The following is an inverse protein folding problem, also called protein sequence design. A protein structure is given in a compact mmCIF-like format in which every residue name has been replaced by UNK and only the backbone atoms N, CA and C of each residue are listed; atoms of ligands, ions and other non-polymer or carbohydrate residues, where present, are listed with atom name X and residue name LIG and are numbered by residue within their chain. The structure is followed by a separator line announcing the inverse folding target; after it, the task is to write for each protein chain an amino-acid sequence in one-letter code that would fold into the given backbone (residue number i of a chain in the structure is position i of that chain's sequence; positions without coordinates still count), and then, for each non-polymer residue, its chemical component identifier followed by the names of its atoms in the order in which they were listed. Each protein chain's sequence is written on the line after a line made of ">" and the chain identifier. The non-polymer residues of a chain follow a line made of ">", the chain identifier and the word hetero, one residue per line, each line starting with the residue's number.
data_IF_200835211538
#
_entry.id   IF_200835211538
#
_cell.length_a   1.000
_cell.length_b   1.000
_cell.length_c   1.000
_cell.angle_alpha   90.00
_cell.angle_beta   90.00
_cell.angle_gamma   90.00
#
_symmetry.space_group_name_H-M   'P 1'
#
loop_
_entity.id
_entity.type
_entity.pdbx_description
1 polymer ?
#
# COMPACT_ATOMS: atom_id res chain seq x y z
N UNK A 1 -20.43 34.57 -5.68
CA UNK A 1 -20.23 33.75 -7.11
C UNK A 1 -20.63 34.99 -7.94
N UNK A 2 -19.48 35.15 -9.07
CA UNK A 2 -20.00 36.01 -10.01
C UNK A 2 -21.07 34.98 -10.98
N UNK A 3 -22.17 35.79 -11.52
CA UNK A 3 -22.94 35.02 -12.79
C UNK A 3 -22.62 35.00 -13.68
N UNK A 4 -22.30 33.82 -14.27
CA UNK A 4 -21.54 33.54 -15.64
C UNK A 4 -20.99 32.54 -15.85
N UNK A 5 -20.91 31.11 -15.86
CA UNK A 5 -20.06 30.02 -16.22
C UNK A 5 -20.90 28.48 -16.01
N UNK A 6 -21.95 28.55 -16.27
CA UNK A 6 -22.64 27.06 -16.51
C UNK A 6 -22.37 26.58 -17.26
N UNK A 7 -20.82 24.98 -16.89
CA UNK A 7 -20.76 24.16 -18.15
C UNK A 7 -21.76 23.29 -19.04
N UNK A 8 -21.38 23.60 -19.94
CA UNK A 8 -22.21 22.71 -20.84
C UNK A 8 -21.56 22.25 -21.94
N UNK A 9 -22.47 20.85 -22.22
CA UNK A 9 -21.68 19.60 -23.30
C UNK A 9 -23.17 19.41 -24.12
N UNK A 10 -23.05 18.75 -25.26
CA UNK A 10 -23.66 17.74 -26.09
C UNK A 10 -23.57 16.39 -25.97
N UNK A 11 -21.90 16.21 -24.86
CA UNK A 11 -22.03 14.70 -24.26
C UNK A 11 -22.73 14.28 -23.36
N UNK A 12 -22.41 13.50 -22.75
CA UNK A 12 -22.70 12.93 -21.40
C UNK A 12 -22.32 12.91 -20.24
N UNK A 13 -20.99 13.62 -20.13
CA UNK A 13 -20.54 14.00 -18.79
C UNK A 13 -19.45 15.17 -19.52
N UNK A 14 -18.19 15.60 -18.20
CA UNK A 14 -17.30 16.12 -18.59
C UNK A 14 -15.85 15.31 -17.63
N UNK A 15 -15.09 15.30 -18.39
CA UNK A 15 -13.40 14.44 -18.09
C UNK A 15 -13.23 15.43 -16.74
N UNK A 16 -12.77 14.66 -16.06
CA UNK A 16 -12.13 15.13 -14.69
C UNK A 16 -13.23 15.69 -13.76
N UNK A 17 -14.43 15.31 -14.07
CA UNK A 17 -15.31 15.79 -12.79
C UNK A 17 -16.16 14.13 -12.93
N UNK A 18 -16.91 14.40 -12.02
CA UNK A 18 -18.42 13.68 -11.43
C UNK A 18 -19.68 14.52 -11.11
N UNK A 19 -20.42 13.72 -11.97
CA UNK A 19 -21.78 14.18 -11.71
C UNK A 19 -22.18 13.54 -10.13
N UNK A 20 -22.79 14.01 -9.29
CA UNK A 20 -22.74 14.52 -7.83
C UNK A 20 -24.60 14.17 -7.72
N UNK A 21 -25.02 14.72 -9.07
CA UNK A 21 -26.50 14.90 -8.63
C UNK A 21 -27.55 15.39 -10.19
N UNK A 22 -28.35 14.71 -10.27
CA UNK A 22 -29.46 14.83 -11.63
C UNK A 22 -31.00 15.70 -10.90
N UNK A 23 -30.24 17.10 -11.39
CA UNK A 23 -31.62 18.04 -11.31
C UNK A 23 -32.88 18.09 -12.14
N UNK A 24 -32.70 16.62 -13.11
CA UNK A 24 -34.07 16.58 -14.26
C UNK A 24 -33.58 17.42 -15.48
N UNK A 25 -34.46 16.83 -16.24
CA UNK A 25 -34.62 17.76 -17.56
C UNK A 25 -34.80 19.19 -17.51
N UNK A 26 -34.37 20.29 -18.41
CA UNK A 26 -35.06 21.14 -18.36
C UNK A 26 -34.66 21.76 -20.03
N UNK A 27 -35.55 22.88 -20.60
CA UNK A 27 -35.67 23.34 -21.88
C UNK A 27 -35.84 25.06 -21.98
N UNK A 28 -35.67 25.22 -22.42
CA UNK A 28 -35.47 27.16 -23.11
C UNK A 28 -35.23 27.14 -24.54
N UNK A 29 -36.96 27.55 -25.00
CA UNK A 29 -37.33 28.44 -26.24
C UNK A 29 -37.31 29.89 -26.34
N UNK A 30 -37.00 29.99 -27.41
CA UNK A 30 -37.90 31.15 -27.94
C UNK A 30 -37.99 31.04 -29.75
N UNK A 31 -39.02 31.76 -30.07
CA UNK A 31 -39.69 31.98 -31.33
C UNK A 31 -39.53 32.94 -32.31
N UNK A 32 -39.14 33.33 -33.37
CA UNK A 32 -38.97 34.12 -34.24
C UNK A 32 -40.34 34.29 -35.24
N UNK A 33 -41.31 35.70 -35.06
CA UNK A 33 -42.33 35.37 -35.88
C UNK A 33 -42.74 35.93 -37.41
N UNK A 34 -43.78 35.33 -38.00
CA UNK A 34 -43.78 35.34 -39.38
C UNK A 34 -43.74 36.68 -39.99
N UNK A 35 -44.08 37.66 -39.04
CA UNK A 35 -43.98 39.31 -40.13
C UNK A 35 -42.61 39.83 -40.03
N UNK A 36 -41.49 38.92 -39.49
CA UNK A 36 -40.34 39.03 -39.72
C UNK A 36 -39.60 37.91 -41.05
N UNK A 37 -40.29 36.96 -40.65
CA UNK A 37 -40.03 36.38 -42.53
C UNK A 37 -40.37 36.88 -43.63
N UNK A 38 -41.33 37.67 -43.59
CA UNK A 38 -42.18 38.62 -44.27
C UNK A 38 -41.08 39.86 -44.71
N UNK A 39 -40.58 40.32 -44.52
CA UNK A 39 -39.23 41.52 -44.22
C UNK A 39 -38.29 41.24 -45.19
N UNK A 40 -37.79 39.67 -44.53
CA UNK A 40 -36.53 39.03 -45.31
C UNK A 40 -37.08 38.60 -46.78
N UNK A 41 -38.06 38.05 -47.07
CA UNK A 41 -39.00 37.38 -48.12
C UNK A 41 -39.84 38.64 -49.24
N UNK A 42 -40.03 39.86 -48.72
CA UNK A 42 -40.72 40.68 -49.69
C UNK A 42 -39.89 41.04 -51.12
N UNK A 43 -38.63 40.75 -50.80
CA UNK A 43 -38.39 40.67 -52.18
C UNK A 43 -37.43 39.42 -52.75
N UNK A 44 -38.52 38.50 -53.05
CA UNK A 44 -37.98 37.20 -53.34
C UNK A 44 -37.28 36.92 -54.36
N UNK A 45 -37.10 37.89 -55.55
CA UNK A 45 -37.06 37.90 -57.01
C UNK A 45 -35.07 37.95 -57.12
N UNK A 46 -34.98 38.49 -56.14
CA UNK A 46 -33.48 38.95 -56.00
C UNK A 46 -32.94 39.09 -54.49
N UNK A 47 -32.38 37.21 -54.41
CA UNK A 47 -32.02 36.71 -52.87
C UNK A 47 -30.63 36.81 -52.68
N UNK A 48 -30.32 38.34 -52.21
CA UNK A 48 -29.11 38.67 -52.28
C UNK A 48 -28.14 38.02 -51.20
N UNK A 49 -26.47 37.86 -51.29
CA UNK A 49 -25.63 37.15 -50.21
C UNK A 49 -25.58 38.10 -48.80
N UNK A 50 -26.04 39.27 -48.75
CA UNK A 50 -26.40 40.36 -48.12
C UNK A 50 -27.87 40.15 -46.50
N UNK A 51 -29.19 39.12 -47.91
CA UNK A 51 -30.22 38.28 -46.56
C UNK A 51 -29.67 37.62 -46.52
N UNK A 52 -29.17 37.02 -47.00
CA UNK A 52 -28.56 35.56 -46.03
C UNK A 52 -27.89 35.37 -45.18
N UNK A 53 -26.92 36.42 -44.54
CA UNK A 53 -26.16 36.72 -43.31
C UNK A 53 -27.52 37.66 -42.41
N UNK A 54 -28.08 38.23 -42.80
CA UNK A 54 -29.06 38.87 -41.79
C UNK A 54 -29.61 37.48 -41.63
N UNK A 55 -30.54 37.08 -42.36
CA UNK A 55 -31.10 35.26 -41.88
C UNK A 55 -30.20 34.30 -40.95
N UNK A 56 -29.04 34.33 -41.53
CA UNK A 56 -28.66 33.40 -40.56
C UNK A 56 -27.72 34.51 -39.21
N UNK A 57 -27.69 35.24 -39.19
CA UNK A 57 -27.76 36.15 -37.54
C UNK A 57 -28.60 36.14 -36.79
N UNK A 58 -30.00 35.98 -37.35
CA UNK A 58 -31.23 35.95 -36.57
C UNK A 58 -31.15 34.42 -36.05
N UNK A 59 -31.47 33.60 -36.70
CA UNK A 59 -31.34 32.48 -36.17
C UNK A 59 -29.76 32.07 -35.23
N UNK A 60 -29.03 32.78 -35.58
CA UNK A 60 -27.53 32.66 -34.40
C UNK A 60 -28.11 33.44 -33.19
N UNK A 61 -28.34 34.70 -33.42
CA UNK A 61 -29.46 35.14 -32.09
C UNK A 61 -30.25 34.48 -31.45
N UNK A 62 -31.35 33.76 -32.12
CA UNK A 62 -32.43 33.24 -31.87
C UNK A 62 -31.80 31.52 -30.78
N UNK A 63 -30.41 31.11 -31.41
CA UNK A 63 -30.05 29.90 -31.40
C UNK A 63 -29.28 30.21 -29.21
N UNK A 64 -28.81 31.63 -29.33
CA UNK A 64 -28.12 31.67 -28.51
C UNK A 64 -28.99 32.34 -26.84
N UNK A 65 -29.72 32.71 -27.72
CA UNK A 65 -31.46 33.15 -26.47
C UNK A 65 -32.01 31.83 -26.17
N UNK A 66 -32.37 30.90 -27.03
CA UNK A 66 -32.58 29.65 -26.50
C UNK A 66 -31.94 29.18 -25.56
N UNK A 67 -30.50 28.97 -25.67
CA UNK A 67 -29.72 28.62 -24.47
C UNK A 67 -29.27 29.11 -23.69
N UNK A 68 -29.37 30.61 -23.71
CA UNK A 68 -29.32 31.31 -22.39
C UNK A 68 -30.58 31.14 -21.45
N UNK A 69 -32.26 30.68 -21.87
CA UNK A 69 -32.81 30.83 -21.15
C UNK A 69 -33.33 28.89 -20.48
N UNK A 70 -32.23 27.84 -21.44
CA UNK A 70 -31.88 26.97 -20.91
C UNK A 70 -31.29 27.03 -19.54
N UNK A 71 -29.83 28.15 -19.61
CA UNK A 71 -29.07 27.99 -18.84
C UNK A 71 -30.03 28.90 -17.14
N UNK A 72 -30.84 29.84 -17.44
CA UNK A 72 -31.45 30.44 -16.69
C UNK A 72 -32.62 29.21 -15.72
N UNK A 73 -32.86 28.46 -16.55
CA UNK A 73 -33.99 27.82 -15.93
C UNK A 73 -33.38 26.42 -15.34
N UNK A 74 -31.72 26.02 -15.84
CA UNK A 74 -30.69 25.07 -14.71
C UNK A 74 -30.42 25.38 -13.48
N UNK A 75 -30.06 27.01 -13.69
CA UNK A 75 -29.82 27.76 -12.18
C UNK A 75 -30.53 27.72 -11.32
N UNK A 76 -31.57 28.39 -11.93
CA UNK A 76 -32.84 27.79 -11.17
C UNK A 76 -33.28 26.94 -10.30
N UNK A 77 -32.48 25.73 -11.19
CA UNK A 77 -33.13 24.51 -9.98
C UNK A 77 -31.45 24.01 -9.26
N UNK A 78 -30.64 25.22 -9.21
CA UNK A 78 -28.92 25.00 -8.54
C UNK A 78 -28.08 23.87 -9.60
N UNK A 79 -28.21 24.27 -10.64
CA UNK A 79 -27.28 23.39 -11.29
C UNK A 79 -25.90 23.85 -11.76
N UNK A 80 -24.83 23.34 -11.86
CA UNK A 80 -23.54 23.92 -12.09
C UNK A 80 -23.02 23.88 -13.56
N UNK A 81 -23.85 22.60 -14.28
CA UNK A 81 -23.33 21.98 -15.68
C UNK A 81 -25.19 21.69 -15.94
N UNK A 82 -24.76 21.60 -17.69
CA UNK A 82 -25.65 20.55 -18.30
C UNK A 82 -24.74 19.67 -19.13
N UNK A 83 -25.47 18.50 -19.18
CA UNK A 83 -24.95 17.33 -20.12
C UNK A 83 -26.01 17.08 -21.06
N UNK A 84 -25.97 16.69 -22.18
CA UNK A 84 -26.86 16.32 -23.63
C UNK A 84 -27.59 17.58 -24.22
N UNK A 85 -26.71 18.53 -24.02
CA UNK A 85 -27.61 19.81 -24.50
C UNK A 85 -27.68 19.52 -26.18
N UNK A 86 -28.82 19.55 -26.13
CA UNK A 86 -29.44 19.76 -27.84
C UNK A 86 -30.34 21.08 -28.47
N UNK A 87 -29.98 21.33 -29.47
CA UNK A 87 -30.59 22.38 -30.12
C UNK A 87 -31.54 21.98 -31.54
N UNK A 88 -32.80 22.35 -31.43
CA UNK A 88 -33.68 21.97 -32.14
C UNK A 88 -34.52 23.05 -32.84
N UNK A 89 -34.57 22.94 -34.28
CA UNK A 89 -35.64 24.41 -34.98
C UNK A 89 -36.79 23.48 -35.30
N UNK A 90 -38.04 23.86 -35.04
CA UNK A 90 -39.49 23.76 -35.11
C UNK A 90 -40.29 24.93 -35.92
N UNK A 91 -40.81 24.38 -37.09
CA UNK A 91 -41.72 25.23 -37.77
C UNK A 91 -42.95 25.34 -37.33
N UNK A 92 -44.03 26.52 -36.97
CA UNK A 92 -45.19 26.54 -36.22
C UNK A 92 -45.79 26.87 -37.31
N UNK A 93 -47.41 26.57 -37.15
CA UNK A 93 -48.78 26.98 -37.99
C UNK A 93 -48.07 28.29 -38.18
N UNK A 94 -48.38 29.37 -39.41
CA UNK A 94 -48.36 30.40 -39.50
C UNK A 94 -47.21 31.19 -39.89
N UNK A 95 -46.14 30.20 -40.30
CA UNK A 95 -44.48 30.59 -40.76
C UNK A 95 -43.64 31.50 -39.71
N UNK A 96 -43.77 30.60 -38.14
CA UNK A 96 -42.69 31.11 -37.27
C UNK A 96 -41.95 30.04 -36.92
N UNK A 97 -40.65 30.63 -36.55
CA UNK A 97 -39.79 29.45 -36.11
C UNK A 97 -39.06 29.27 -35.11
N UNK A 98 -39.71 28.39 -34.33
CA UNK A 98 -38.77 27.88 -32.93
C UNK A 98 -37.45 27.76 -32.98
N UNK A 99 -36.74 27.97 -31.99
CA UNK A 99 -35.69 27.20 -31.34
C UNK A 99 -35.28 26.82 -29.99
N UNK A 100 -35.03 25.56 -29.85
CA UNK A 100 -35.71 24.58 -28.92
C UNK A 100 -34.24 24.60 -28.47
N UNK A 101 -33.32 24.42 -27.25
CA UNK A 101 -32.44 24.35 -26.70
C UNK A 101 -33.31 23.33 -25.04
N UNK A 102 -32.37 21.97 -25.44
CA UNK A 102 -32.64 21.07 -23.86
C UNK A 102 -31.46 20.25 -23.63
N UNK A 103 -31.66 19.51 -22.23
CA UNK A 103 -30.59 19.47 -21.70
C UNK A 103 -31.28 18.56 -20.42
N UNK A 104 -30.36 18.31 -19.70
CA UNK A 104 -30.17 17.50 -18.55
C UNK A 104 -29.25 18.79 -17.32
N UNK A 105 -30.24 19.32 -16.17
CA UNK A 105 -28.91 19.92 -15.21
C UNK A 105 -28.84 18.81 -14.05
N UNK A 106 -27.52 19.24 -13.62
CA UNK A 106 -26.74 18.30 -13.13
C UNK A 106 -26.09 19.21 -12.29
N UNK A 107 -25.71 18.46 -11.21
CA UNK A 107 -24.38 19.47 -10.21
C UNK A 107 -23.13 18.14 -10.25
N UNK A 108 -21.98 18.85 -10.68
CA UNK A 108 -21.06 18.28 -11.11
C UNK A 108 -20.08 18.40 -9.76
N UNK A 109 -18.85 17.85 -9.69
CA UNK A 109 -17.76 18.18 -8.77
C UNK A 109 -16.36 17.74 -9.64
N UNK A 110 -15.35 18.39 -9.45
CA UNK A 110 -14.50 18.55 -10.15
C UNK A 110 -13.43 16.64 -9.14
N UNK A 111 -13.18 16.14 -10.11
CA UNK A 111 -12.50 14.71 -9.57
C UNK A 111 -11.20 15.12 -8.52
N UNK A 112 -11.55 14.87 -7.30
CA UNK A 112 -9.99 14.97 -6.46
C UNK A 112 -9.09 14.43 -7.48
N UNK A 113 -7.60 14.96 -7.36
CA UNK A 113 -6.38 13.85 -7.80
C UNK A 113 -5.96 12.98 -7.04
N UNK A 114 -6.37 11.39 -7.53
CA UNK A 114 -6.18 10.36 -6.64
C UNK A 114 -4.52 10.20 -6.70
N UNK A 115 -3.91 11.13 -5.26
CA UNK A 115 -2.55 10.38 -5.20
C UNK A 115 -2.60 9.07 -4.59
N UNK A 116 -1.91 8.28 -5.79
CA UNK A 116 -2.17 6.79 -5.62
C UNK A 116 -0.22 6.66 -4.65
N UNK A 117 -0.92 6.68 -3.21
CA UNK A 117 0.21 6.47 -1.99
C UNK A 117 0.64 4.89 -2.37
N UNK A 118 2.04 4.46 -2.43
CA UNK A 118 1.69 3.50 -2.18
C UNK A 118 2.88 2.99 -1.38
N UNK A 119 3.14 2.11 0.08
CA UNK A 119 3.48 1.99 0.74
C UNK A 119 4.19 0.53 1.11
N UNK A 120 5.41 0.77 1.24
CA UNK A 120 5.87 -1.23 1.59
C UNK A 120 6.98 -0.71 2.81
N UNK A 121 6.58 -1.68 3.69
CA UNK A 121 7.34 -1.61 4.71
C UNK A 121 8.34 -3.26 5.08
N UNK A 122 9.67 -3.07 5.15
CA UNK A 122 10.07 -4.58 4.76
C UNK A 122 11.46 -4.56 5.70
N UNK A 123 11.22 -5.68 6.71
CA UNK A 123 12.90 -6.18 7.36
C UNK A 123 13.83 -6.49 6.85
N UNK A 124 15.36 -5.49 7.19
CA UNK A 124 16.39 -5.92 6.45
C UNK A 124 16.91 -7.26 7.29
N UNK A 125 17.59 -7.92 5.57
CA UNK A 125 17.77 -9.31 5.73
C UNK A 125 19.25 -9.82 5.93
N UNK A 126 20.01 -9.15 6.20
CA UNK A 126 21.29 -8.61 6.87
C UNK A 126 21.54 -7.75 7.98
N UNK A 127 22.65 -8.40 8.76
CA UNK A 127 23.08 -7.42 10.11
C UNK A 127 24.33 -7.84 9.93
N UNK A 128 24.94 -6.67 11.05
CA UNK A 128 26.24 -6.80 11.33
C UNK A 128 26.17 -7.14 13.04
N UNK A 129 27.14 -7.80 13.26
CA UNK A 129 27.68 -8.43 15.00
C UNK A 129 28.56 -7.56 15.30
N UNK A 130 28.81 -6.23 14.79
CA UNK A 130 29.44 -5.04 15.24
C UNK A 130 28.69 -3.97 16.26
N UNK A 131 29.47 -3.37 17.21
CA UNK A 131 28.92 -2.23 18.00
C UNK A 131 28.94 -0.98 16.55
N UNK A 132 27.72 -1.16 16.11
CA UNK A 132 27.58 0.61 15.12
C UNK A 132 26.04 0.22 15.36
N UNK A 133 25.97 1.36 14.28
CA UNK A 133 24.43 1.97 13.71
C UNK A 133 23.80 0.44 12.45
N UNK A 134 23.01 -0.54 13.30
CA UNK A 134 22.64 -1.22 12.30
C UNK A 134 21.25 -1.18 11.67
N UNK A 135 20.90 -1.45 10.60
CA UNK A 135 19.96 -1.66 9.58
C UNK A 135 18.67 -2.48 9.93
N UNK A 136 17.77 -2.36 10.64
CA UNK A 136 16.37 -3.21 10.85
C UNK A 136 15.22 -3.34 10.01
N UNK A 137 15.10 -2.13 9.48
CA UNK A 137 13.72 -1.61 8.65
C UNK A 137 14.11 -1.10 7.61
N UNK A 138 13.30 -1.27 6.04
CA UNK A 138 13.17 -0.22 5.29
C UNK A 138 11.68 0.59 4.66
N UNK A 139 11.74 1.51 5.04
CA UNK A 139 10.54 1.61 4.19
C UNK A 139 10.81 2.51 2.65
N UNK A 140 10.26 2.08 1.88
CA UNK A 140 9.80 2.76 0.39
C UNK A 140 7.89 2.67 0.56
N UNK A 141 8.15 4.60 0.26
CA UNK A 141 6.78 5.34 -0.27
C UNK A 141 7.01 5.93 -1.97
N UNK A 142 5.62 5.47 -2.34
CA UNK A 142 5.49 5.86 -3.69
C UNK A 142 4.72 7.09 -3.42
N UNK A 143 4.89 8.52 -4.65
CA UNK A 143 3.53 9.63 -4.47
C UNK A 143 4.14 10.23 -5.49
N UNK A 144 3.07 10.57 -6.47
CA UNK A 144 3.56 11.23 -7.85
C UNK A 144 4.74 10.49 -8.45
N UNK A 145 4.19 9.56 -8.74
CA UNK A 145 5.88 8.94 -9.66
C UNK A 145 7.18 9.17 -8.87
N UNK A 146 7.26 9.34 -8.10
CA UNK A 146 8.60 9.87 -7.07
C UNK A 146 8.38 8.34 -6.09
N UNK A 147 9.39 8.20 -5.92
CA UNK A 147 9.89 6.53 -5.21
C UNK A 147 10.73 6.90 -3.94
N UNK A 148 10.35 6.63 -2.83
CA UNK A 148 11.19 7.11 -1.42
C UNK A 148 11.58 6.28 -0.52
N UNK A 149 12.74 6.16 -0.31
CA UNK A 149 12.92 5.21 0.57
C UNK A 149 13.68 5.96 2.09
N UNK A 150 12.94 5.13 3.05
CA UNK A 150 13.87 5.75 4.27
C UNK A 150 13.91 4.15 5.17
N UNK A 151 15.15 4.12 5.60
CA UNK A 151 15.78 3.29 6.80
C UNK A 151 15.80 3.37 8.20
N UNK A 152 15.22 2.74 8.74
CA UNK A 152 15.30 2.32 10.30
C UNK A 152 16.93 1.68 10.99
N UNK A 153 17.57 2.67 11.55
CA UNK A 153 18.47 1.57 12.30
C UNK A 153 18.50 1.43 13.78
N UNK A 154 18.90 0.44 14.20
CA UNK A 154 19.17 0.30 15.83
C UNK A 154 20.63 0.61 15.96
N UNK A 155 21.04 1.54 17.03
CA UNK A 155 21.78 2.19 17.34
C UNK A 155 22.49 1.33 19.01
N UNK A 156 23.47 0.49 18.28
CA UNK A 156 24.13 -0.08 19.37
C UNK A 156 25.46 0.80 20.48
N UNK A 157 26.10 2.08 18.91
CA UNK A 157 26.86 2.35 19.88
C UNK A 157 26.88 3.35 20.69
N UNK A 158 25.50 3.73 21.05
CA UNK A 158 24.82 4.99 22.19
C UNK A 158 25.59 5.91 21.67
N UNK A 159 26.48 6.31 20.77
CA UNK A 159 27.10 7.53 20.15
C UNK A 159 25.68 8.35 19.41
N UNK A 160 25.87 9.83 19.35
CA UNK A 160 24.62 10.59 18.20
C UNK A 160 25.27 9.98 16.78
N UNK A 161 24.55 9.67 16.13
CA UNK A 161 24.58 9.08 14.76
C UNK A 161 24.31 10.63 13.71
N UNK A 162 25.12 11.07 12.76
CA UNK A 162 24.41 12.27 12.30
C UNK A 162 24.39 12.08 11.06
N UNK A 163 24.46 10.59 10.27
CA UNK A 163 24.45 10.28 9.43
C UNK A 163 25.27 8.94 8.86
N UNK A 164 24.84 8.14 7.70
CA UNK A 164 25.17 6.76 7.61
C UNK A 164 25.27 6.75 5.72
N UNK A 165 26.15 6.40 5.40
CA UNK A 165 26.49 5.80 4.12
C UNK A 165 26.20 4.64 4.05
N UNK A 166 24.74 4.04 2.99
CA UNK A 166 25.07 2.81 2.58
C UNK A 166 24.57 2.60 1.05
N UNK A 167 24.61 0.91 0.46
CA UNK A 167 24.12 0.83 -0.51
C UNK A 167 23.07 -0.42 -0.09
N UNK A 168 21.84 -0.29 -0.71
CA UNK A 168 21.03 -0.92 -0.73
C UNK A 168 19.96 -2.13 -1.87
N UNK A 169 20.88 -2.99 -1.47
CA UNK A 169 20.44 -4.35 -2.73
C UNK A 169 18.27 -4.85 -2.10
N UNK A 170 17.68 -4.49 -3.19
CA UNK A 170 16.34 -4.74 -3.53
C UNK A 170 16.18 -6.19 -4.30
N UNK A 171 15.26 -7.09 -3.63
CA UNK A 171 15.32 -8.58 -4.29
C UNK A 171 13.62 -8.40 -4.45
N UNK A 172 13.10 -8.36 -5.90
CA UNK A 172 11.87 -8.56 -6.23
C UNK A 172 11.24 -10.61 -6.28
N UNK A 173 10.41 -10.64 -5.96
CA UNK A 173 9.42 -12.10 -6.29
C UNK A 173 10.09 -12.86 -7.31
N UNK A 174 10.85 -12.09 -8.41
CA UNK A 174 11.19 -13.08 -9.15
C UNK A 174 12.60 -13.02 -9.36
N UNK A 175 13.57 -12.88 -8.08
CA UNK A 175 14.56 -12.77 -7.89
C UNK A 175 15.60 -11.89 -8.34
N UNK A 176 15.24 -10.95 -9.19
CA UNK A 176 15.33 -10.11 -9.17
C UNK A 176 16.26 -9.18 -8.88
N UNK A 177 17.79 -8.60 -8.89
CA UNK A 177 18.32 -7.26 -7.87
C UNK A 177 18.38 -6.52 -8.40
N UNK A 178 18.09 -5.30 -7.14
CA UNK A 178 18.36 -3.98 -7.36
C UNK A 178 19.27 -3.03 -6.42
N UNK A 179 20.41 -2.83 -7.47
CA UNK A 179 20.97 -2.00 -6.19
C UNK A 179 21.01 -0.69 -6.61
N UNK A 180 20.69 0.44 -5.54
CA UNK A 180 21.14 1.25 -4.82
C UNK A 180 22.17 1.78 -4.15
N UNK A 181 23.53 2.69 -4.85
CA UNK A 181 24.63 2.84 -4.07
C UNK A 181 24.64 4.20 -3.40
N UNK A 182 25.51 4.34 -2.50
CA UNK A 182 26.04 5.37 -2.26
C UNK A 182 24.70 6.54 -1.35
N UNK A 183 23.44 6.22 -0.91
CA UNK A 183 22.66 6.84 0.01
C UNK A 183 23.63 7.35 0.90
N UNK A 184 23.20 8.73 1.15
CA UNK A 184 22.80 9.61 2.50
C UNK A 184 21.86 9.42 3.50
N UNK A 185 22.18 9.16 4.14
CA UNK A 185 20.58 9.17 5.22
C UNK A 185 21.11 9.64 6.87
N UNK A 186 19.97 11.27 6.91
CA UNK A 186 20.30 11.72 7.99
C UNK A 186 18.90 11.79 9.01
N UNK A 187 18.85 11.55 10.23
CA UNK A 187 18.65 10.96 11.27
C UNK A 187 17.46 12.29 12.21
N UNK A 188 16.58 12.49 12.96
CA UNK A 188 16.08 13.40 13.91
C UNK A 188 16.92 13.32 15.08
N UNK A 189 17.55 14.09 15.49
CA UNK A 189 18.11 14.68 16.72
C UNK A 189 17.89 14.03 17.73
N UNK A 190 16.05 13.36 17.93
CA UNK A 190 15.78 12.99 19.15
C UNK A 190 15.81 11.93 19.87
N UNK A 191 16.27 10.47 18.76
CA UNK A 191 16.64 9.18 19.31
C UNK A 191 17.59 8.58 18.98
N UNK A 192 18.36 8.46 20.19
CA UNK A 192 19.67 8.29 20.38
C UNK A 192 19.82 6.26 19.66
N UNK A 193 18.54 5.56 20.39
CA UNK A 193 18.52 4.43 20.22
C UNK A 193 18.00 3.86 19.32
N UNK A 194 16.90 4.53 18.49
CA UNK A 194 16.57 3.93 17.41
C UNK A 194 16.80 5.10 16.26
N UNK A 195 17.26 5.13 15.52
CA UNK A 195 17.43 6.41 14.73
C UNK A 195 16.59 5.71 12.95
N UNK A 196 15.41 6.99 12.81
CA UNK A 196 14.03 6.92 11.85
C UNK A 196 15.03 8.16 10.80
N UNK A 197 15.37 7.60 9.47
CA UNK A 197 15.89 8.10 8.53
C UNK A 197 14.75 9.26 7.80
N UNK A 198 15.31 10.71 7.75
CA UNK A 198 14.58 11.35 6.76
C UNK A 198 14.48 10.07 5.46
N UNK A 199 13.14 10.22 4.09
CA UNK A 199 12.61 10.02 2.76
C UNK A 199 13.76 10.76 2.11
N UNK A 200 14.58 9.74 1.12
CA UNK A 200 15.58 10.40 0.00
C UNK A 200 14.73 9.72 -0.84
N UNK A 201 15.19 10.14 -2.35
CA UNK A 201 14.53 9.57 -3.34
C UNK A 201 15.26 8.45 -3.99
N UNK A 202 14.80 7.59 -4.05
CA UNK A 202 15.54 6.49 -5.19
C UNK A 202 15.13 6.00 -6.61
N UNK A 203 15.97 5.51 -7.28
CA UNK A 203 15.43 5.08 -8.82
C UNK A 203 14.86 3.77 -8.57
N UNK A 204 13.33 3.69 -8.61
CA UNK A 204 12.36 2.92 -8.53
C UNK A 204 11.31 3.14 -8.75
N UNK A 205 10.92 1.97 -9.73
CA UNK A 205 9.68 2.73 -10.58
C UNK A 205 8.07 2.10 -9.22
N UNK A 206 7.40 2.88 -9.16
CA UNK A 206 6.03 3.12 -8.20
C UNK A 206 5.79 1.48 -8.50
N UNK A 207 5.04 0.89 -9.78
CA UNK A 207 5.17 -0.48 -9.51
C UNK A 207 5.94 -1.95 -9.08
N UNK A 208 6.95 -1.20 -8.98
CA UNK A 208 8.06 -1.79 -8.38
C UNK A 208 7.81 -2.49 -6.76
N UNK A 209 7.23 -1.65 -6.12
CA UNK A 209 7.13 -1.15 -4.99
C UNK A 209 6.54 -2.87 -4.07
N UNK A 210 5.79 -3.26 -4.39
CA UNK A 210 4.81 -4.20 -3.84
C UNK A 210 5.57 -5.65 -4.56
N UNK A 211 6.31 -5.36 -5.08
CA UNK A 211 6.96 -6.68 -5.92
C UNK A 211 8.03 -6.77 -4.93
N UNK A 212 8.92 -5.84 -4.59
CA UNK A 212 9.97 -6.17 -3.54
C UNK A 212 9.55 -7.16 -2.42
N UNK A 213 10.29 -8.12 -2.50
CA UNK A 213 10.28 -9.39 -1.16
C UNK A 213 11.47 -9.34 -0.28
N UNK A 214 12.12 -8.36 -0.63
CA UNK A 214 13.65 -8.98 0.43
C UNK A 214 14.85 -7.53 0.07
N UNK A 215 15.00 -6.85 1.39
CA UNK A 215 15.84 -6.34 0.79
C UNK A 215 17.34 -6.32 2.34
N UNK A 216 18.62 -5.93 1.62
CA UNK A 216 20.15 -5.90 2.29
C UNK A 216 20.23 -4.57 2.66
N UNK A 217 20.99 -3.77 3.01
CA UNK A 217 21.78 -2.85 3.25
C UNK A 217 22.80 -3.15 3.69
N UNK A 218 23.93 -2.10 3.48
CA UNK A 218 25.26 -2.08 3.66
C UNK A 218 25.61 -1.02 3.71
N UNK A 219 26.15 -0.95 5.31
CA UNK A 219 26.55 0.04 5.52
C UNK A 219 28.16 0.48 5.40
N UNK A 220 28.33 1.74 4.49
CA UNK A 220 30.12 2.03 3.83
C UNK A 220 30.26 2.60 5.24
N UNK A 221 29.51 4.15 5.66
CA UNK A 221 30.49 4.68 6.52
C UNK A 221 29.05 5.81 6.98
N UNK A 222 29.42 5.95 8.47
CA UNK A 222 28.81 6.73 9.04
C UNK A 222 29.52 7.75 10.19
N UNK A 223 29.01 8.64 10.31
CA UNK A 223 29.62 10.14 11.42
C UNK A 223 28.97 10.11 12.47
N UNK A 224 30.11 9.86 13.61
CA UNK A 224 29.66 10.21 14.87
C UNK A 224 30.29 12.16 15.54
N UNK A 225 30.24 12.45 16.58
CA UNK A 225 31.03 13.38 17.09
C UNK A 225 32.44 13.45 16.83
N UNK A 226 33.00 12.25 17.34
CA UNK A 226 34.25 11.36 17.62
C UNK A 226 35.15 11.10 15.99
N UNK A 227 34.31 11.20 14.90
CA UNK A 227 34.56 10.97 13.51
C UNK A 227 33.95 10.35 12.68
N UNK A 228 34.65 9.85 11.39
CA UNK A 228 34.15 9.21 10.18
C UNK A 228 34.52 7.60 10.82
N UNK A 229 33.74 6.89 10.66
CA UNK A 229 33.96 5.22 11.04
C UNK A 229 33.34 4.84 9.86
N UNK A 230 33.82 3.58 9.61
CA UNK A 230 33.96 2.36 8.29
C UNK A 230 33.67 1.41 9.16
N UNK A 231 32.43 -0.01 8.88
CA UNK A 231 32.71 -1.58 9.02
C UNK A 231 34.44 -2.03 8.57
N UNK A 232 34.36 -2.79 9.88
CA UNK A 232 35.51 -3.67 8.71
C UNK A 232 35.42 -4.94 8.99
N UNK A 233 33.97 -5.25 8.67
CA UNK A 233 33.36 -7.04 8.69
C UNK A 233 32.50 -6.44 7.71
N UNK A 234 31.88 -7.38 6.68
CA UNK A 234 30.68 -7.75 5.36
C UNK A 234 29.33 -8.37 6.30
N UNK A 235 28.65 -7.65 6.30
CA UNK A 235 27.22 -8.42 7.16
C UNK A 235 26.77 -9.57 6.89
N UNK A 236 26.35 -9.98 7.76
CA UNK A 236 26.00 -11.72 7.91
C UNK A 236 24.29 -11.86 7.44
N UNK A 237 24.56 -12.51 6.60
CA UNK A 237 22.69 -13.02 5.81
C UNK A 237 22.08 -13.64 7.12
N UNK A 238 20.46 -13.38 6.97
CA UNK A 238 19.84 -14.06 8.02
C UNK A 238 19.18 -15.05 7.20
N UNK A 239 19.24 -16.55 7.34
CA UNK A 239 19.29 -17.49 7.14
C UNK A 239 17.77 -18.30 7.22
N UNK A 240 16.89 -17.29 8.41
CA UNK A 240 15.54 -17.94 8.46
C UNK A 240 14.46 -17.55 7.46
N UNK A 241 13.56 -18.32 7.10
CA UNK A 241 12.50 -17.60 6.63
C UNK A 241 11.40 -16.20 7.15
N UNK A 242 11.69 -15.26 5.45
CA UNK A 242 10.90 -14.16 6.28
C UNK A 242 10.04 -13.96 7.02
N UNK A 243 8.62 -14.72 7.10
CA UNK A 243 7.82 -15.11 8.16
C UNK A 243 8.42 -15.21 9.63
N UNK A 244 9.40 -16.42 9.43
CA UNK A 244 10.03 -16.35 10.74
C UNK A 244 11.01 -15.76 11.38
N UNK A 245 11.60 -14.33 10.43
CA UNK A 245 12.38 -13.50 10.70
C UNK A 245 11.12 -12.40 11.41
N UNK A 246 10.56 -11.96 10.95
CA UNK A 246 8.54 -11.25 11.25
C UNK A 246 8.30 -11.70 12.50
N UNK A 247 8.18 -13.19 12.83
CA UNK A 247 7.67 -13.37 14.06
C UNK A 247 8.58 -13.16 15.02
N UNK A 248 9.91 -13.71 14.97
CA UNK A 248 11.17 -13.22 15.91
C UNK A 248 11.11 -11.80 16.27
N UNK A 249 11.34 -10.81 14.85
CA UNK A 249 11.07 -9.44 15.52
C UNK A 249 9.94 -8.89 16.30
N UNK A 250 8.30 -9.57 16.23
CA UNK A 250 7.37 -9.42 17.05
C UNK A 250 7.71 -9.14 18.36
N UNK A 251 8.70 -10.86 18.53
CA UNK A 251 8.27 -11.10 19.95
C UNK A 251 9.63 -10.77 20.55
N UNK A 252 10.45 -10.37 20.38
CA UNK A 252 12.33 -10.26 20.58
C UNK A 252 12.59 -9.01 20.66
N UNK A 253 11.77 -7.95 19.69
CA UNK A 253 12.34 -6.83 19.39
C UNK A 253 12.91 -6.73 18.02
N UNK A 254 12.75 -5.77 17.09
CA UNK A 254 13.10 -4.90 15.92
C UNK A 254 14.28 -5.33 15.32
N UNK A 255 15.54 -5.56 16.74
CA UNK A 255 16.73 -5.57 16.09
C UNK A 255 16.93 -7.39 16.02
N UNK A 256 16.00 -8.22 16.55
CA UNK A 256 16.53 -9.44 16.78
C UNK A 256 16.46 -10.22 15.21
N UNK A 257 17.77 -11.08 14.95
CA UNK A 257 17.86 -11.18 13.76
C UNK A 257 18.05 -13.21 13.57
N UNK A 258 18.53 -13.39 14.82
CA UNK A 258 18.77 -14.91 15.18
C UNK A 258 17.88 -15.54 16.35
N UNK A 259 17.44 -16.69 16.47
CA UNK A 259 17.20 -17.69 17.74
C UNK A 259 17.98 -17.64 18.50
N UNK A 260 17.73 -17.42 19.70
CA UNK A 260 19.09 -18.30 20.77
C UNK A 260 19.60 -19.83 20.63
N UNK A 261 20.77 -20.06 20.42
CA UNK A 261 21.48 -21.25 20.25
C UNK A 261 22.81 -21.06 21.42
N UNK A 262 22.81 -22.18 21.80
CA UNK A 262 24.22 -22.44 22.46
C UNK A 262 24.74 -23.87 22.39
N UNK A 263 26.49 -24.07 22.67
CA UNK A 263 26.70 -25.14 22.17
C UNK A 263 27.71 -25.44 23.62
N UNK A 264 27.35 -24.37 24.76
CA UNK A 264 28.20 -24.89 25.75
C UNK A 264 29.54 -24.05 25.73
N UNK A 265 29.87 -23.56 25.24
CA UNK A 265 31.24 -22.89 24.65
C UNK A 265 31.04 -21.36 24.43
N UNK A 266 29.91 -21.62 23.71
CA UNK A 266 29.52 -19.73 23.21
C UNK A 266 27.70 -20.34 23.22
N UNK A 267 27.01 -18.88 23.31
CA UNK A 267 25.69 -18.23 23.13
C UNK A 267 25.41 -17.34 22.02
N UNK A 268 24.58 -17.64 21.45
CA UNK A 268 24.55 -16.77 19.84
C UNK A 268 22.90 -16.28 20.61
N UNK A 269 23.00 -13.99 20.82
CA UNK A 269 22.06 -13.31 21.06
C UNK A 269 20.74 -13.58 20.23
N UNK A 270 19.44 -13.04 20.40
CA UNK A 270 18.53 -12.61 19.07
C UNK A 270 18.93 -11.28 18.24
N UNK A 271 20.18 -10.34 18.53
CA UNK A 271 21.10 -9.42 17.82
C UNK A 271 21.41 -9.63 17.23
N UNK A 272 21.87 -11.39 16.89
CA UNK A 272 23.03 -12.29 15.88
C UNK A 272 24.44 -12.27 16.65
N UNK A 273 25.01 -11.24 18.11
CA UNK A 273 26.18 -11.12 18.31
C UNK A 273 26.29 -12.78 19.78
N UNK A 274 27.68 -13.20 18.97
CA UNK A 274 27.96 -14.60 19.75
C UNK A 274 28.64 -13.81 20.94
N UNK A 275 28.49 -14.33 22.14
CA UNK A 275 28.92 -14.31 23.67
C UNK A 275 30.16 -15.48 23.82
N UNK A 276 30.92 -15.54 24.99
CA UNK A 276 31.37 -16.54 25.33
C UNK A 276 30.72 -16.94 26.66
N UNK A 277 30.82 -19.02 26.68
CA UNK A 277 30.25 -18.92 27.72
C UNK A 277 30.79 -18.45 29.56
N UNK A 278 29.56 -18.76 30.07
CA UNK A 278 29.41 -17.68 31.27
C UNK A 278 28.99 -16.16 31.17
N UNK A 279 29.13 -15.81 29.61
CA UNK A 279 28.51 -14.06 30.00
C UNK A 279 27.34 -14.47 30.40
N UNK A 280 26.45 -13.65 31.44
CA UNK A 280 25.44 -13.65 31.74
C UNK A 280 24.53 -13.00 30.85
N UNK A 281 25.11 -11.80 30.16
CA UNK A 281 24.46 -10.63 29.25
C UNK A 281 24.80 -10.33 27.86
N UNK A 282 24.20 -10.08 26.84
CA UNK A 282 24.81 -9.89 25.74
C UNK A 282 25.83 -8.75 25.37
N UNK A 283 27.06 -8.62 24.62
CA UNK A 283 27.82 -7.54 25.39
C UNK A 283 27.85 -6.30 24.27
N UNK A 284 26.25 -6.85 23.47
CA UNK A 284 26.25 -5.78 22.38
C UNK A 284 24.50 -5.34 22.73
N UNK A 285 23.75 -5.79 22.93
CA UNK A 285 22.65 -5.30 23.05
C UNK A 285 21.80 -5.77 24.71
N UNK A 286 22.98 -5.79 26.07
CA UNK A 286 22.12 -6.36 27.26
C UNK A 286 21.12 -7.11 27.68
N UNK A 287 20.55 -7.83 26.64
CA UNK A 287 19.78 -9.03 27.08
C UNK A 287 20.29 -10.42 27.33
N UNK A 288 19.86 -10.29 28.84
CA UNK A 288 20.22 -11.24 29.51
C UNK A 288 20.09 -12.60 28.86
N UNK A 289 20.83 -13.56 28.96
CA UNK A 289 20.97 -15.06 28.45
C UNK A 289 19.30 -16.27 28.68
N UNK A 290 19.42 -15.74 30.39
CA UNK A 290 18.27 -16.46 30.59
C UNK A 290 17.14 -16.07 30.32
N UNK A 291 16.49 -14.67 29.75
CA UNK A 291 15.68 -13.95 29.23
C UNK A 291 15.51 -14.29 27.47
N UNK A 292 16.42 -14.96 27.31
CA UNK A 292 16.37 -15.26 25.94
C UNK A 292 16.27 -16.94 25.76
N UNK A 293 16.85 -18.18 27.07
CA UNK A 293 16.28 -19.03 27.50
C UNK A 293 15.03 -19.50 27.73
N UNK A 294 14.12 -18.85 28.45
CA UNK A 294 12.85 -18.54 28.65
C UNK A 294 12.32 -17.90 27.45
N UNK A 295 12.16 -19.12 26.91
CA UNK A 295 11.19 -19.45 25.83
C UNK A 295 9.58 -18.84 26.54
N UNK A 296 8.96 -17.76 25.20
CA UNK A 296 8.26 -18.30 25.03
C UNK A 296 7.85 -19.34 23.68
N UNK A 297 8.36 -20.35 24.20
CA UNK A 297 7.64 -21.68 25.29
C UNK A 297 7.40 -22.80 24.18
N UNK A 298 7.05 -22.34 23.04
CA UNK A 298 7.35 -23.38 21.93
C UNK A 298 8.13 -23.80 20.90
N UNK A 299 8.95 -24.63 20.38
CA UNK A 299 9.22 -25.00 19.19
C UNK A 299 8.66 -26.51 18.99
N UNK A 300 7.89 -25.65 17.86
CA UNK A 300 7.12 -26.76 17.46
C UNK A 300 8.11 -27.85 16.61
N UNK A 301 8.86 -27.13 15.78
CA UNK A 301 9.78 -28.36 14.93
C UNK A 301 10.37 -29.28 15.98
N UNK A 302 11.11 -28.83 17.55
CA UNK A 302 11.72 -30.06 18.25
C UNK A 302 10.31 -30.85 18.72
N UNK A 303 9.26 -30.24 18.79
CA UNK A 303 8.10 -31.29 18.93
C UNK A 303 7.83 -32.36 18.09
N UNK A 304 7.46 -31.83 16.73
CA UNK A 304 7.30 -32.61 15.73
C UNK A 304 8.26 -33.91 15.32
N UNK A 305 9.65 -33.19 14.89
CA UNK A 305 10.58 -34.19 15.36
C UNK A 305 10.56 -35.06 16.11
N UNK A 306 10.18 -34.95 17.66
CA UNK A 306 9.89 -36.12 18.26
C UNK A 306 8.67 -36.81 18.39
N UNK A 307 7.74 -36.60 17.19
CA UNK A 307 6.44 -37.20 17.47
C UNK A 307 6.92 -38.14 15.76
N UNK A 308 7.78 -37.82 14.86
CA UNK A 308 8.38 -38.61 13.57
C UNK A 308 8.75 -39.87 14.17
N UNK A 309 8.35 -41.28 13.17
CA UNK A 309 8.58 -41.89 13.46
C UNK A 309 8.12 -43.04 14.77
N UNK A 310 7.20 -42.44 15.42
CA UNK A 310 6.21 -43.29 16.28
C UNK A 310 5.63 -43.96 16.21
N UNK A 311 5.13 -45.06 17.03
CA UNK A 311 4.30 -46.50 16.73
C UNK A 311 3.13 -46.32 16.07
N UNK A 312 2.50 -45.43 16.90
CA UNK A 312 0.99 -44.68 16.74
C UNK A 312 0.37 -43.56 17.19
N UNK A 313 -0.63 -43.22 16.75
CA UNK A 313 -0.80 -41.36 17.30
C UNK A 313 -1.01 -41.89 18.84
N UNK A 314 -1.33 -42.25 19.55
CA UNK A 314 -1.04 -42.18 21.00
C UNK A 314 -0.07 -41.62 21.29
N UNK A 315 1.59 -42.18 21.36
CA UNK A 315 2.67 -41.63 21.54
C UNK A 315 2.88 -40.41 20.70
N UNK A 316 2.16 -39.92 19.98
CA UNK A 316 2.24 -38.51 19.46
C UNK A 316 1.22 -37.76 20.26
N UNK A 317 0.11 -38.10 20.84
CA UNK A 317 -0.71 -37.59 21.46
C UNK A 317 -0.04 -36.85 22.67
N UNK A 318 0.91 -38.18 23.54
CA UNK A 318 1.69 -37.99 24.91
C UNK A 318 2.42 -36.83 24.89
N UNK A 319 3.48 -36.74 23.69
CA UNK A 319 4.44 -35.75 23.27
C UNK A 319 3.56 -34.77 23.96
N UNK A 320 2.66 -34.47 22.74
CA UNK A 320 1.64 -32.92 22.40
C UNK A 320 1.29 -32.82 24.18
N UNK A 321 0.71 -33.81 24.68
CA UNK A 321 0.56 -33.83 26.50
C UNK A 321 1.54 -32.85 26.98
N UNK A 322 2.40 -33.44 27.54
CA UNK A 322 3.96 -32.70 28.03
C UNK A 322 4.24 -31.78 27.57
N UNK A 323 4.27 -30.94 26.39
CA UNK A 323 4.37 -29.60 26.05
C UNK A 323 2.75 -29.26 26.19
N UNK A 324 1.77 -29.30 26.40
CA UNK A 324 0.64 -28.72 27.08
C UNK A 324 0.62 -28.34 28.59
N UNK A 325 1.45 -29.70 29.22
CA UNK A 325 1.47 -29.52 30.56
C UNK A 325 2.64 -28.65 30.95
N UNK A 326 3.45 -28.87 30.20
CA UNK A 326 5.13 -27.52 30.42
C UNK A 326 4.32 -25.69 30.19
N UNK A 327 3.23 -25.85 29.90
CA UNK A 327 2.69 -24.34 29.64
C UNK A 327 3.05 -23.76 28.36
N UNK A 328 3.82 -24.65 27.66
CA UNK A 328 4.59 -24.43 26.16
C UNK A 328 4.20 -23.95 25.16
N UNK A 329 2.61 -24.79 25.01
CA UNK A 329 1.76 -24.41 23.73
C UNK A 329 0.88 -23.07 23.91
N UNK A 330 0.58 -22.18 23.12
CA UNK A 330 -0.31 -21.24 23.09
C UNK A 330 -1.74 -21.76 22.77
N UNK A 331 -2.21 -21.32 24.07
CA UNK A 331 -3.76 -20.97 23.83
C UNK A 331 -4.61 -21.28 23.04
N UNK A 332 -4.24 -20.56 21.61
CA UNK A 332 -5.02 -20.67 20.09
C UNK A 332 -4.78 -22.17 19.46
N UNK A 333 -3.72 -22.59 19.83
CA UNK A 333 -3.48 -24.14 19.19
C UNK A 333 -3.60 -25.06 19.93
N UNK A 334 -4.27 -25.19 20.86
CA UNK A 334 -4.30 -25.96 21.87
C UNK A 334 -5.37 -27.28 21.40
N UNK A 335 -6.81 -26.38 21.27
CA UNK A 335 -7.95 -26.87 20.74
C UNK A 335 -8.03 -27.27 19.48
N UNK A 336 -7.08 -26.98 18.56
CA UNK A 336 -6.97 -27.84 17.10
C UNK A 336 -6.00 -29.24 16.96
N UNK A 337 -4.67 -28.55 17.80
CA UNK A 337 -4.33 -29.78 18.02
C UNK A 337 -4.86 -31.03 18.73
N UNK A 338 -5.10 -30.87 19.48
CA UNK A 338 -6.27 -32.30 20.20
C UNK A 338 -7.46 -32.40 19.38
N UNK A 339 -8.02 -31.71 18.90
CA UNK A 339 -9.00 -32.02 17.67
C UNK A 339 -8.53 -32.90 16.74
N UNK A 340 -7.08 -32.35 16.14
CA UNK A 340 -6.24 -34.00 15.13
C UNK A 340 -5.89 -34.73 16.08
N UNK A 341 -5.69 -34.62 17.35
CA UNK A 341 -4.88 -36.21 18.01
C UNK A 341 -5.89 -37.23 18.15
N UNK A 342 -7.72 -36.33 18.41
CA UNK A 342 -8.60 -37.17 18.96
C UNK A 342 -9.11 -38.03 17.92
N UNK A 343 -9.31 -36.84 16.40
CA UNK A 343 -9.52 -37.63 15.04
C UNK A 343 -8.88 -38.79 14.53
N UNK A 344 -7.31 -38.75 14.73
CA UNK A 344 -6.20 -39.23 14.16
C UNK A 344 -6.46 -40.84 14.65
N UNK A 345 -6.72 -40.77 16.42
CA UNK A 345 -6.89 -41.86 17.26
C UNK A 345 -8.16 -42.49 16.86
N UNK A 346 -8.93 -41.97 16.33
CA UNK A 346 -10.50 -42.74 16.00
C UNK A 346 -10.27 -43.31 14.60
N UNK A 347 -9.47 -42.33 13.57
CA UNK A 347 -8.96 -43.45 12.05
C UNK A 347 -8.36 -44.55 12.41
N UNK A 348 -7.27 -44.28 13.10
CA UNK A 348 -5.86 -45.29 13.39
C UNK A 348 -6.89 -46.81 13.92
N UNK A 349 -7.75 -46.50 14.69
CA UNK A 349 -8.66 -48.13 14.92
C UNK A 349 -9.31 -48.37 13.68
N UNK A 350 -9.79 -47.45 12.91
CA UNK A 350 -10.86 -47.80 11.35
C UNK A 350 -9.86 -48.03 10.46
N UNK A 351 -8.86 -47.43 10.17
CA UNK A 351 -8.32 -47.51 8.75
C UNK A 351 -6.46 -48.00 9.04
N UNK A 352 -5.89 -48.02 10.14
CA UNK A 352 -4.79 -48.83 10.53
C UNK A 352 -4.19 -47.08 10.89
N UNK A 353 -2.62 -47.15 10.58
CA UNK A 353 -1.77 -46.41 10.73
C UNK A 353 -1.86 -44.70 10.10
N UNK A 354 -1.81 -44.11 10.77
CA UNK A 354 -2.18 -42.52 10.91
C UNK A 354 -1.17 -41.60 11.53
N UNK A 355 -0.10 -42.08 11.52
CA UNK A 355 0.75 -41.18 12.34
C UNK A 355 1.40 -40.43 11.03
N UNK A 356 1.93 -40.46 9.92
CA UNK A 356 2.46 -39.60 9.03
C UNK A 356 1.35 -38.68 8.26
N UNK A 357 0.13 -39.36 8.35
CA UNK A 357 -1.54 -37.85 7.89
C UNK A 357 -1.47 -37.22 9.17
N UNK A 358 -1.99 -37.50 10.66
CA UNK A 358 -1.79 -36.58 11.71
C UNK A 358 -0.24 -35.54 11.79
N UNK A 359 0.81 -35.95 11.60
CA UNK A 359 1.84 -35.46 11.74
C UNK A 359 1.24 -34.20 10.73
N UNK A 360 1.26 -34.59 9.70
CA UNK A 360 1.01 -33.63 8.75
C UNK A 360 -0.09 -32.59 8.92
N UNK A 361 -0.88 -32.72 9.19
CA UNK A 361 -2.19 -31.80 9.59
C UNK A 361 -1.64 -31.03 10.84
N UNK A 362 -0.43 -31.32 11.63
CA UNK A 362 -0.21 -30.99 12.90
C UNK A 362 0.94 -29.96 12.31
N UNK A 363 1.89 -30.40 11.28
CA UNK A 363 2.65 -29.10 10.82
C UNK A 363 1.90 -27.99 10.05
N UNK A 364 0.59 -28.36 9.85
CA UNK A 364 -0.46 -27.76 9.08
C UNK A 364 -1.00 -26.05 9.84
N UNK A 365 -0.52 -26.63 10.86
CA UNK A 365 -1.53 -25.74 12.53
C UNK A 365 -0.35 -25.00 12.09
N UNK A 366 0.94 -24.92 12.50
CA UNK A 366 2.01 -23.81 12.26
C UNK A 366 2.32 -23.36 11.31
N UNK A 367 2.06 -23.85 9.68
CA UNK A 367 2.55 -22.98 8.94
C UNK A 367 0.87 -22.21 8.70
N UNK A 368 -0.02 -22.31 8.93
CA UNK A 368 -0.83 -21.15 8.48
C UNK A 368 -0.58 -20.07 10.27
#
# INVERSE_FOLDING_TARGET
>A
MKMGDIMLTSGSNFEGYDIVEYLGFVNGQIALSSNFFKDLSSNLADFTAQESTAFTNKLENASENAIENLIKVAEKKGANALVGVELNYTNFSGGSVGTVASGTAVVIKKKAPIHKVITSKIYVSNYYNLLMPRPVEITLAGEDNVVKISPVFYNYNQDEIKTVRCDIELTNFYGERMLIQGIDFVFEKNNVTKLKADFVECKLAMKDIPLIKDVKVYVKKYVTEKGVFAPDAEPIDITMSKRSLDSLKEKRGRDAVERYKSDGTTWICNCGYINAAGDEECAICGRKEDDLKTNIGFNYEEMTNRMKGLPNVSAMKDILMEYIKKGAIDAKYRMELLEIMESGLQYEKTRGDMTETVLDKVLKVFEN
#
